data_IF_970402681717
#
_entry.id   IF_970402681717
#
_cell.length_a   1.000
_cell.length_b   1.000
_cell.length_c   1.000
_cell.angle_alpha   90.00
_cell.angle_beta   90.00
_cell.angle_gamma   90.00
#
_symmetry.space_group_name_H-M   'P 1'
#
loop_
_entity.id
_entity.type
_entity.pdbx_description
1 polymer ?
#
# COMPACT_ATOMS: atom_id res chain seq x y z
N UNK A 1 53.87 43.29 -22.21
CA UNK A 1 53.44 42.94 -22.83
C UNK A 1 52.25 42.43 -23.61
N UNK A 2 52.22 42.81 -24.56
CA UNK A 2 50.15 43.50 -25.30
C UNK A 2 49.17 42.64 -24.23
N UNK A 3 48.04 43.73 -24.40
CA UNK A 3 47.04 43.48 -24.35
C UNK A 3 46.55 42.86 -25.45
N UNK A 4 45.10 42.20 -25.20
CA UNK A 4 44.10 41.99 -26.03
C UNK A 4 42.47 41.87 -25.09
N UNK A 5 41.52 42.45 -25.96
CA UNK A 5 40.52 42.83 -25.62
C UNK A 5 39.28 42.14 -26.56
N UNK A 6 38.09 41.24 -26.00
CA UNK A 6 37.39 40.13 -26.68
C UNK A 6 36.13 40.81 -25.82
N UNK A 7 35.17 41.76 -25.59
CA UNK A 7 34.02 41.85 -26.33
C UNK A 7 32.96 40.82 -26.41
N UNK A 8 31.89 41.50 -25.63
CA UNK A 8 30.74 40.81 -25.19
C UNK A 8 30.00 40.94 -26.86
N UNK A 9 29.21 39.69 -27.14
CA UNK A 9 28.26 39.63 -27.87
C UNK A 9 26.89 39.22 -27.09
N UNK A 10 25.53 40.54 -27.11
CA UNK A 10 24.49 40.00 -26.91
C UNK A 10 23.71 39.87 -28.50
N UNK A 11 22.89 39.05 -28.85
CA UNK A 11 21.86 39.33 -29.32
C UNK A 11 20.44 38.25 -29.01
N UNK A 12 19.49 38.96 -28.58
CA UNK A 12 18.37 38.19 -28.77
C UNK A 12 17.86 37.61 -30.08
N UNK A 13 16.88 36.55 -30.46
CA UNK A 13 16.54 36.42 -31.23
C UNK A 13 14.75 35.57 -31.25
N UNK A 14 13.48 36.68 -31.61
CA UNK A 14 12.32 36.22 -32.23
C UNK A 14 11.93 35.27 -31.51
N UNK A 15 10.47 35.09 -30.97
CA UNK A 15 9.23 36.29 -31.22
C UNK A 15 8.46 35.14 -32.39
N UNK A 16 7.01 35.44 -31.79
CA UNK A 16 6.29 34.49 -32.50
C UNK A 16 5.91 33.16 -32.51
N UNK A 17 4.83 32.45 -32.66
CA UNK A 17 3.65 32.90 -32.74
C UNK A 17 2.29 31.88 -32.08
N UNK A 18 1.27 32.57 -32.25
CA UNK A 18 0.27 32.03 -31.06
C UNK A 18 -0.49 31.28 -32.31
N UNK A 19 -1.03 29.75 -32.15
CA UNK A 19 -1.58 29.09 -33.12
C UNK A 19 -2.47 27.84 -32.09
N UNK A 20 -3.84 29.11 -31.67
CA UNK A 20 -5.16 28.34 -30.84
C UNK A 20 -5.91 27.36 -31.87
N UNK A 21 -5.83 26.02 -32.01
CA UNK A 21 -6.60 25.24 -32.79
C UNK A 21 -7.87 25.05 -32.67
N UNK A 22 -8.75 26.16 -32.20
CA UNK A 22 -10.00 25.70 -32.47
C UNK A 22 -10.44 24.53 -33.18
N UNK A 23 -11.08 23.46 -32.98
CA UNK A 23 -11.72 22.50 -33.95
C UNK A 23 -13.45 22.50 -33.37
N UNK A 24 -13.68 23.35 -33.81
CA UNK A 24 -15.02 23.24 -33.95
C UNK A 24 -15.98 22.18 -35.00
N UNK A 25 -17.22 21.33 -34.79
CA UNK A 25 -17.77 20.74 -35.52
C UNK A 25 -17.38 19.49 -35.46
N UNK A 26 -18.35 18.49 -35.17
CA UNK A 26 -19.82 18.40 -35.21
C UNK A 26 -20.82 17.62 -34.13
N UNK A 27 -21.97 17.79 -33.77
CA UNK A 27 -22.83 17.22 -33.17
C UNK A 27 -23.80 16.56 -34.30
N UNK A 28 -25.08 16.18 -33.99
CA UNK A 28 -26.00 14.79 -34.96
C UNK A 28 -25.42 13.75 -35.08
N UNK A 29 -26.10 12.77 -35.26
CA UNK A 29 -27.70 11.76 -34.74
C UNK A 29 -27.42 10.62 -34.99
N UNK A 30 -28.47 9.50 -34.17
CA UNK A 30 -29.58 9.76 -33.86
C UNK A 30 -29.99 8.72 -32.42
N UNK A 31 -30.52 8.89 -31.33
CA UNK A 31 -31.48 7.63 -30.82
C UNK A 31 -32.62 6.88 -31.53
N UNK A 32 -32.06 5.85 -31.87
CA UNK A 32 -32.99 4.59 -32.10
C UNK A 32 -33.53 4.06 -30.61
N UNK A 33 -34.52 4.50 -30.35
CA UNK A 33 -35.28 3.32 -29.13
C UNK A 33 -36.16 2.35 -29.92
N UNK A 34 -36.02 1.18 -29.69
CA UNK A 34 -36.94 -0.01 -30.35
C UNK A 34 -37.47 -0.70 -28.96
N UNK A 35 -39.12 0.07 -29.27
CA UNK A 35 -39.57 -0.61 -28.40
C UNK A 35 -40.79 -1.58 -28.26
N UNK A 36 -40.48 -3.18 -27.88
CA UNK A 36 -40.90 -4.05 -27.23
C UNK A 36 -39.59 -5.38 -27.92
N UNK A 37 -39.61 -6.22 -26.49
CA UNK A 37 -39.81 -7.31 -25.91
C UNK A 37 -40.07 -6.78 -24.41
N UNK A 38 -41.58 -7.86 -23.95
CA UNK A 38 -42.29 -8.14 -22.92
C UNK A 38 -41.61 -8.97 -21.90
N UNK A 39 -42.41 -9.25 -20.57
CA UNK A 39 -41.41 -9.36 -19.28
C UNK A 39 -41.48 -11.27 -19.07
N UNK A 40 -41.09 -11.09 -17.83
CA UNK A 40 -41.12 -12.36 -16.88
C UNK A 40 -39.73 -13.55 -17.32
N UNK A 41 -39.33 -13.30 -16.43
CA UNK A 41 -38.18 -14.27 -15.81
C UNK A 41 -38.38 -13.60 -14.03
N UNK A 42 -39.13 -14.14 -13.10
CA UNK A 42 -38.73 -14.42 -12.01
C UNK A 42 -37.57 -15.61 -11.77
N UNK A 43 -36.22 -15.53 -11.49
CA UNK A 43 -35.07 -16.02 -11.32
C UNK A 43 -34.77 -15.88 -9.78
N UNK A 44 -35.18 -16.11 -8.61
CA UNK A 44 -34.45 -16.55 -7.49
C UNK A 44 -33.97 -17.16 -7.43
N UNK A 45 -32.88 -17.19 -6.67
CA UNK A 45 -31.55 -18.21 -6.60
C UNK A 45 -31.21 -18.43 -8.53
N UNK A 46 -29.64 -18.50 -8.59
CA UNK A 46 -28.79 -18.70 -8.01
C UNK A 46 -27.82 -17.97 -8.77
N UNK A 47 -26.65 -17.34 -7.60
CA UNK A 47 -24.73 -17.38 -8.23
C UNK A 47 -24.52 -17.33 -7.02
N UNK A 48 -24.19 -18.30 -6.39
CA UNK A 48 -22.73 -18.65 -6.42
C UNK A 48 -21.54 -18.12 -5.53
N UNK A 49 -21.55 -19.16 -4.35
CA UNK A 49 -20.45 -19.00 -3.46
C UNK A 49 -18.96 -18.90 -5.06
N UNK A 50 -18.55 -17.50 -5.21
CA UNK A 50 -17.17 -16.98 -5.94
C UNK A 50 -16.38 -17.78 -5.30
N UNK A 51 -15.88 -19.32 -4.97
CA UNK A 51 -14.93 -19.77 -5.03
C UNK A 51 -13.30 -19.31 -6.17
N UNK A 52 -13.57 -17.81 -6.29
CA UNK A 52 -12.59 -17.92 -7.86
C UNK A 52 -11.52 -16.82 -6.30
N UNK A 53 -10.35 -17.39 -6.55
CA UNK A 53 -9.15 -16.86 -5.25
C UNK A 53 -8.72 -15.59 -5.45
N UNK A 54 -9.61 -14.67 -4.91
CA UNK A 54 -9.12 -13.35 -4.46
C UNK A 54 -8.15 -13.52 -2.99
N UNK A 55 -6.26 -13.75 -3.69
CA UNK A 55 -5.50 -13.95 -3.00
C UNK A 55 -5.81 -12.09 -2.24
N UNK A 56 -6.09 -11.38 -1.69
CA UNK A 56 -5.76 -10.52 -0.91
C UNK A 56 -5.50 -11.23 0.65
N UNK A 57 -5.14 -10.00 1.07
CA UNK A 57 -4.07 -10.19 2.57
C UNK A 57 -5.90 -10.20 3.36
N UNK A 58 -5.99 -11.56 3.99
CA UNK A 58 -7.20 -12.06 4.85
C UNK A 58 -6.72 -10.92 5.97
N UNK A 59 -6.95 -9.98 6.19
CA UNK A 59 -6.89 -9.13 7.54
C UNK A 59 -7.49 -9.29 8.27
N UNK A 60 -7.61 -9.54 10.02
CA UNK A 60 -8.65 -9.71 10.81
C UNK A 60 -8.71 -9.12 11.85
N UNK A 61 -7.80 -8.17 12.07
CA UNK A 61 -8.25 -7.07 12.97
C UNK A 61 -9.02 -5.74 12.04
N UNK A 62 -9.59 -5.03 13.01
CA UNK A 62 -10.44 -4.31 12.03
C UNK A 62 -9.44 -2.74 12.47
N UNK A 63 -9.65 -1.97 11.82
CA UNK A 63 -8.91 -0.68 12.13
C UNK A 63 -9.42 0.40 13.07
N UNK A 64 -8.58 1.28 13.97
CA UNK A 64 -8.88 2.08 14.60
C UNK A 64 -9.16 3.44 13.66
N UNK A 65 -9.84 4.66 14.43
CA UNK A 65 -9.36 6.30 13.70
C UNK A 65 -7.49 6.30 13.35
N UNK A 66 -6.41 5.94 14.63
CA UNK A 66 -5.68 6.32 14.25
C UNK A 66 -4.55 5.75 13.33
N UNK A 67 -5.17 4.03 13.78
CA UNK A 67 -4.71 3.44 11.94
C UNK A 67 -5.13 4.02 10.66
N UNK A 68 -6.23 4.21 10.31
CA UNK A 68 -6.66 4.95 8.87
C UNK A 68 -6.07 6.36 8.92
N UNK A 69 -5.90 6.96 9.78
CA UNK A 69 -5.23 8.73 9.81
C UNK A 69 -3.79 8.22 10.13
N UNK A 70 -3.01 7.50 10.11
CA UNK A 70 -1.68 7.14 9.97
C UNK A 70 -1.42 6.98 8.78
N UNK A 71 -2.17 5.26 8.00
CA UNK A 71 -1.90 5.19 7.33
C UNK A 71 -2.12 6.22 5.85
N UNK A 72 -2.89 6.92 6.17
CA UNK A 72 -3.53 8.33 4.83
C UNK A 72 -2.39 9.21 4.67
N UNK A 73 -1.67 9.76 6.22
CA UNK A 73 -0.82 10.42 6.07
C UNK A 73 0.61 9.66 5.66
N UNK A 74 0.92 8.54 5.63
CA UNK A 74 1.87 7.67 5.28
C UNK A 74 1.71 7.70 3.74
N UNK A 75 1.12 7.47 2.81
CA UNK A 75 0.43 7.71 1.70
C UNK A 75 0.75 9.31 1.04
N UNK A 76 0.11 10.01 1.95
CA UNK A 76 0.02 11.09 1.33
C UNK A 76 1.66 11.97 1.24
N UNK A 77 2.61 11.49 2.00
CA UNK A 77 3.61 11.77 2.59
C UNK A 77 4.70 10.65 1.29
N UNK A 78 3.81 10.05 0.49
CA UNK A 78 4.98 9.58 -0.64
C UNK A 78 5.85 8.24 -0.03
N UNK A 79 5.17 8.17 1.39
CA UNK A 79 5.99 6.42 1.68
C UNK A 79 5.60 5.74 1.00
N UNK A 80 6.48 4.43 1.28
CA UNK A 80 6.16 3.16 0.38
C UNK A 80 6.92 1.41 1.42
N UNK A 81 5.42 1.01 1.31
CA UNK A 81 6.11 -0.60 1.87
C UNK A 81 5.93 -1.22 0.66
N UNK A 82 7.21 -1.80 0.90
CA UNK A 82 7.52 -2.71 0.20
C UNK A 82 7.36 -4.59 1.19
N UNK A 83 6.53 -5.57 -0.09
CA UNK A 83 6.00 -6.50 0.16
C UNK A 83 6.01 -7.45 -0.67
N UNK A 84 5.69 -8.73 0.10
CA UNK A 84 5.04 -9.88 -0.72
C UNK A 84 3.65 -10.74 -0.52
N UNK A 85 3.24 -10.82 -1.10
CA UNK A 85 1.72 -11.17 -0.99
C UNK A 85 2.00 -12.58 -0.03
N UNK A 86 2.64 -13.45 -0.16
CA UNK A 86 2.88 -14.72 0.92
C UNK A 86 3.88 -14.63 1.85
N UNK A 87 4.42 -13.07 2.32
CA UNK A 87 5.11 -13.00 3.72
C UNK A 87 4.92 -12.85 4.24
N UNK A 88 4.98 -14.00 5.40
CA UNK A 88 4.39 -13.78 7.10
C UNK A 88 4.60 -12.00 7.67
N UNK A 89 6.07 -11.87 7.67
CA UNK A 89 6.25 -10.45 8.30
C UNK A 89 5.68 -9.23 7.48
N UNK A 90 4.95 -9.51 6.83
CA UNK A 90 4.39 -8.29 5.82
C UNK A 90 2.40 -8.33 5.92
N UNK A 91 1.90 -9.39 6.22
CA UNK A 91 0.76 -9.58 7.01
C UNK A 91 1.01 -9.14 8.31
N UNK A 92 1.88 -9.49 9.17
CA UNK A 92 1.67 -8.83 10.58
C UNK A 92 2.31 -7.14 10.73
N UNK A 93 2.72 -7.19 9.80
CA UNK A 93 2.56 -5.51 9.30
C UNK A 93 1.34 -4.93 8.68
N UNK A 94 0.90 -5.44 8.22
CA UNK A 94 -0.61 -5.25 7.55
C UNK A 94 -1.67 -5.44 8.67
N UNK A 95 -1.68 -6.37 9.52
CA UNK A 95 -2.57 -6.39 10.69
C UNK A 95 -2.56 -5.28 12.17
N UNK A 96 -1.31 -4.85 11.68
CA UNK A 96 -0.86 -3.85 12.68
C UNK A 96 -1.64 -2.33 12.32
N UNK A 97 -2.37 -2.53 10.70
CA UNK A 97 -2.94 -1.62 10.27
C UNK A 97 -5.15 -1.67 10.37
N UNK A 98 -4.48 -3.03 10.16
CA UNK A 98 -6.40 -3.67 10.30
C UNK A 98 -6.91 -3.26 8.80
N UNK A 99 -8.34 -3.43 8.42
CA UNK A 99 -8.61 -3.93 6.93
C UNK A 99 -8.52 -3.02 6.49
N UNK A 100 -9.25 -1.51 7.32
CA UNK A 100 -10.14 -0.55 6.69
C UNK A 100 -8.69 0.47 5.94
N UNK A 101 -8.06 0.40 7.21
CA UNK A 101 -6.55 1.08 6.94
C UNK A 101 -5.65 1.01 5.75
N UNK A 102 -5.84 -0.58 5.87
CA UNK A 102 -4.78 -1.31 4.33
C UNK A 102 -5.15 -0.42 2.91
N UNK A 103 -6.12 -0.23 2.99
CA UNK A 103 -7.00 -0.01 1.47
C UNK A 103 -6.03 1.61 1.23
N UNK A 104 -6.03 2.25 2.81
CA UNK A 104 -4.89 3.78 2.44
C UNK A 104 -3.42 3.51 2.98
N UNK A 105 -3.17 2.48 2.67
CA UNK A 105 -1.50 2.23 2.61
C UNK A 105 -0.98 2.56 1.54
N UNK A 106 0.23 2.74 1.53
CA UNK A 106 0.82 2.81 0.23
C UNK A 106 1.79 1.41 0.22
N UNK A 107 0.94 0.36 0.42
CA UNK A 107 1.84 -1.00 -0.02
C UNK A 107 2.15 -0.80 -1.97
N UNK A 108 3.32 -1.82 -2.19
CA UNK A 108 4.02 -2.15 -3.03
C UNK A 108 4.41 -3.79 -3.25
N UNK A 109 3.33 -4.66 -4.11
CA UNK A 109 3.77 -5.96 -4.23
C UNK A 109 4.72 -6.08 -5.00
N UNK A 110 5.62 -6.85 -4.77
CA UNK A 110 6.98 -7.00 -4.92
C UNK A 110 6.94 -8.29 -5.44
N UNK A 111 6.10 -9.63 -5.19
CA UNK A 111 6.44 -10.91 -5.73
C UNK A 111 5.44 -10.71 -7.40
N UNK A 112 6.34 -11.85 -8.02
CA UNK A 112 5.17 -12.22 -9.30
C UNK A 112 4.52 -13.17 -8.81
N UNK A 113 3.12 -13.08 -9.18
CA UNK A 113 2.30 -14.47 -9.15
C UNK A 113 2.58 -15.67 -10.37
N UNK A 114 3.12 -16.83 -9.76
CA UNK A 114 3.59 -17.47 -10.81
C UNK A 114 2.69 -19.08 -10.34
N UNK A 115 1.90 -19.59 -10.55
CA UNK A 115 1.42 -20.29 -10.47
C UNK A 115 1.56 -21.38 -10.08
N UNK A 116 1.42 -22.58 -8.63
CA UNK A 116 1.77 -23.59 -7.94
C UNK A 116 3.02 -23.30 -7.45
N UNK A 117 3.62 -22.38 -6.77
CA UNK A 117 4.72 -21.70 -6.51
C UNK A 117 4.56 -21.03 -5.65
N UNK A 118 5.35 -21.35 -4.33
CA UNK A 118 5.37 -20.38 -3.23
C UNK A 118 6.61 -19.56 -2.73
N UNK A 119 6.52 -18.24 -3.24
CA UNK A 119 7.75 -17.44 -3.06
C UNK A 119 7.74 -17.66 -5.02
N UNK A 120 7.09 -16.39 -5.16
CA UNK A 120 7.96 -15.84 -6.77
C UNK A 120 8.86 -14.95 -6.85
N UNK A 121 8.95 -15.03 -8.39
CA UNK A 121 10.28 -13.69 -8.44
C UNK A 121 9.92 -12.34 -7.90
N UNK A 122 11.19 -11.43 -8.05
CA UNK A 122 10.93 -10.06 -7.54
C UNK A 122 10.44 -9.29 -8.86
N UNK A 123 9.40 -8.71 -8.67
CA UNK A 123 9.17 -7.91 -9.77
C UNK A 123 9.91 -6.46 -10.12
N UNK A 124 10.58 -6.29 -11.60
CA UNK A 124 11.80 -5.43 -11.80
C UNK A 124 11.73 -4.35 -11.23
N UNK A 125 10.45 -3.42 -10.64
CA UNK A 125 10.69 -2.25 -10.16
C UNK A 125 11.21 -2.20 -8.34
N UNK A 126 10.49 -3.78 -7.85
CA UNK A 126 11.33 -4.04 -6.40
C UNK A 126 13.10 -4.21 -6.41
N UNK A 127 13.14 -5.06 -7.84
CA UNK A 127 14.08 -5.63 -8.22
C UNK A 127 15.50 -4.26 -8.15
N UNK A 128 14.72 -3.11 -8.73
CA UNK A 128 15.80 -1.67 -8.81
C UNK A 128 15.82 -1.19 -7.67
N UNK A 129 14.52 -1.04 -6.66
CA UNK A 129 13.94 -0.35 -5.92
C UNK A 129 15.11 -0.96 -4.86
N UNK A 130 15.27 -2.33 -4.11
CA UNK A 130 16.06 -3.51 -3.89
C UNK A 130 17.59 -2.49 -3.41
N UNK A 131 18.30 -2.58 -5.03
CA UNK A 131 19.40 -2.21 -5.22
C UNK A 131 19.86 -0.74 -4.76
N UNK A 132 18.99 0.16 -5.23
CA UNK A 132 18.84 1.48 -4.98
C UNK A 132 18.50 1.44 -3.01
N UNK A 133 18.09 0.84 -2.75
CA UNK A 133 18.39 1.21 -1.10
C UNK A 133 19.16 -0.07 -0.49
N UNK A 134 19.70 -0.80 -0.73
CA UNK A 134 20.67 -1.66 -0.68
C UNK A 134 22.68 -0.31 -0.65
N UNK A 135 22.33 0.09 -2.08
CA UNK A 135 23.33 1.34 -2.27
C UNK A 135 23.25 2.57 -1.42
N UNK A 136 22.07 3.37 -0.67
CA UNK A 136 21.79 4.05 0.06
C UNK A 136 22.15 3.64 1.66
N UNK A 137 21.33 2.59 2.10
CA UNK A 137 21.56 1.98 3.26
C UNK A 137 22.63 1.05 4.34
N UNK A 138 22.92 0.50 2.85
CA UNK A 138 24.23 -0.32 3.42
C UNK A 138 23.76 -1.67 3.69
N UNK A 139 22.33 -1.91 3.88
CA UNK A 139 21.69 -2.61 4.21
C UNK A 139 20.97 -3.89 2.88
N UNK A 140 20.98 -5.33 2.08
CA UNK A 140 20.07 -5.30 1.35
C UNK A 140 18.57 -5.85 1.87
N UNK A 141 17.78 -5.40 1.21
CA UNK A 141 16.53 -5.06 1.55
C UNK A 141 15.66 -6.14 1.43
N UNK A 142 14.60 -6.16 1.56
CA UNK A 142 13.45 -8.00 2.11
C UNK A 142 12.82 -7.36 2.30
N UNK A 143 11.75 -8.12 3.28
CA UNK A 143 9.82 -7.92 3.12
C UNK A 143 10.10 -7.96 4.68
N UNK A 144 8.61 -7.06 5.45
CA UNK A 144 8.83 -5.94 4.54
C UNK A 144 10.01 -5.02 4.79
N UNK A 145 9.76 -3.57 3.68
CA UNK A 145 10.63 -2.46 3.80
C UNK A 145 9.95 -1.37 3.51
N UNK A 146 10.19 -0.46 4.63
CA UNK A 146 10.01 1.12 4.47
C UNK A 146 10.68 1.76 4.08
N UNK A 147 10.34 2.95 3.28
CA UNK A 147 10.98 3.83 2.68
C UNK A 147 9.77 5.11 3.20
N UNK A 148 10.45 6.03 4.12
CA UNK A 148 9.68 7.05 4.62
C UNK A 148 10.79 8.12 4.24
N UNK A 149 10.40 9.21 3.90
CA UNK A 149 11.59 10.80 3.63
C UNK A 149 12.62 10.17 2.92
N UNK A 150 12.45 9.14 2.19
CA UNK A 150 13.69 8.73 1.05
C UNK A 150 14.93 8.29 2.17
N UNK A 151 14.50 7.76 3.40
CA UNK A 151 15.33 6.57 4.62
C UNK A 151 14.33 5.21 4.07
N UNK A 152 15.13 4.50 4.32
CA UNK A 152 15.22 2.91 4.31
C UNK A 152 15.03 2.32 5.72
N UNK A 153 13.89 1.34 6.03
CA UNK A 153 13.74 0.92 7.14
C UNK A 153 12.96 -0.45 7.03
N UNK A 154 14.09 -1.89 7.77
CA UNK A 154 14.03 -2.96 7.05
C UNK A 154 13.23 -3.60 8.49
N UNK A 155 12.04 -4.55 8.44
CA UNK A 155 11.00 -5.69 8.98
C UNK A 155 9.90 -4.28 9.24
N UNK A 156 9.20 -5.37 10.40
CA UNK A 156 7.91 -4.69 11.00
C UNK A 156 8.11 -3.66 11.55
N UNK A 157 7.51 -3.13 11.32
CA UNK A 157 7.69 -1.92 11.97
C UNK A 157 6.39 -1.41 12.98
N UNK A 158 6.68 -1.23 14.26
CA UNK A 158 5.38 -1.04 14.83
C UNK A 158 4.92 0.71 14.56
N UNK A 159 3.45 1.09 15.00
CA UNK A 159 2.75 2.30 14.44
C UNK A 159 3.25 3.41 14.75
N UNK A 160 3.45 3.52 16.03
CA UNK A 160 4.39 4.65 16.46
C UNK A 160 5.63 5.06 16.22
N UNK A 161 6.31 3.94 15.49
CA UNK A 161 8.02 4.58 14.86
C UNK A 161 7.96 4.78 13.53
N UNK A 162 6.76 4.19 13.02
CA UNK A 162 5.93 4.60 11.66
C UNK A 162 5.70 6.60 11.52
N UNK A 163 4.70 6.26 13.05
CA UNK A 163 4.50 7.73 12.88
C UNK A 163 5.22 8.89 12.85
N UNK A 164 6.65 8.56 14.40
CA UNK A 164 7.58 9.44 14.27
C UNK A 164 8.39 9.27 13.29
N UNK A 165 8.76 8.25 11.99
CA UNK A 165 9.31 8.23 10.75
C UNK A 165 8.98 9.05 9.83
N UNK A 166 7.77 9.20 10.06
CA UNK A 166 6.62 10.26 9.20
C UNK A 166 6.59 11.90 9.68
N UNK A 167 7.18 12.04 10.79
CA UNK A 167 6.40 13.30 11.31
C UNK A 167 5.29 13.68 11.65
N UNK A 168 4.19 12.54 11.88
CA UNK A 168 2.89 12.15 11.85
C UNK A 168 2.49 13.09 13.10
N UNK A 169 1.65 13.85 13.35
CA UNK A 169 0.86 14.46 14.74
C UNK A 169 -0.17 13.99 14.83
N UNK A 170 -1.31 13.50 14.20
CA UNK A 170 -2.65 13.18 14.23
C UNK A 170 -2.94 12.33 15.30
N UNK A 171 -4.26 11.48 15.91
CA UNK A 171 -4.10 10.53 16.72
C UNK A 171 -3.47 9.05 16.72
N UNK A 172 -2.90 8.98 17.96
CA UNK A 172 -1.64 8.09 17.96
C UNK A 172 -2.35 6.66 19.06
N UNK A 173 -3.42 7.04 19.09
CA UNK A 173 -4.10 5.34 20.29
C UNK A 173 -4.20 4.68 19.44
N UNK A 174 -3.04 4.18 18.88
CA UNK A 174 -3.28 2.68 17.95
C UNK A 174 -3.78 1.84 18.96
N UNK A 175 -4.68 0.77 18.49
CA UNK A 175 -5.59 -0.58 19.44
C UNK A 175 -4.82 -1.65 18.79
N UNK A 176 -4.20 -1.69 17.69
CA UNK A 176 -3.87 -3.24 16.88
C UNK A 176 -1.87 -3.02 17.44
N UNK A 177 -1.80 -3.87 18.27
CA UNK A 177 -0.53 -4.56 18.88
C UNK A 177 -0.32 -5.84 18.48
N UNK A 178 1.29 -6.07 17.68
CA UNK A 178 1.63 -7.50 18.07
C UNK A 178 2.64 -7.68 19.01
N UNK A 179 2.68 -8.96 19.51
CA UNK A 179 4.35 -8.69 20.55
C UNK A 179 5.28 -8.73 19.61
N UNK A 180 6.36 -8.08 20.59
CA UNK A 180 7.64 -7.70 20.21
C UNK A 180 8.37 -9.00 20.00
N UNK A 181 9.03 -9.49 18.78
CA UNK A 181 9.56 -10.52 18.74
C UNK A 181 11.08 -10.85 19.81
N UNK A 182 11.09 -9.20 20.11
CA UNK A 182 13.07 -9.60 21.39
C UNK A 182 12.21 -9.30 22.23
N UNK A 183 10.87 -8.98 22.67
CA UNK A 183 10.74 -9.82 24.46
C UNK A 183 10.22 -10.80 24.36
N UNK A 184 9.75 -11.28 23.46
CA UNK A 184 9.66 -12.83 23.24
C UNK A 184 10.08 -13.66 24.08
N UNK A 185 9.69 -14.16 25.66
CA UNK A 185 10.31 -14.93 26.11
C UNK A 185 10.02 -16.64 25.90
N UNK A 186 10.96 -17.92 25.54
CA UNK A 186 10.36 -18.90 25.51
C UNK A 186 9.20 -19.65 26.08
N UNK A 187 9.35 -19.37 27.41
CA UNK A 187 7.47 -19.15 28.16
C UNK A 187 6.46 -18.90 27.61
N UNK A 188 6.46 -17.49 27.06
CA UNK A 188 5.15 -17.22 26.79
C UNK A 188 4.28 -17.47 25.60
N UNK A 189 5.41 -18.50 24.28
CA UNK A 189 4.50 -19.14 23.44
C UNK A 189 3.79 -19.93 24.42
N UNK A 190 4.19 -20.62 25.48
CA UNK A 190 2.80 -21.50 26.09
C UNK A 190 1.77 -21.40 26.33
N UNK A 191 1.86 -19.32 27.04
CA UNK A 191 1.07 -18.97 27.70
C UNK A 191 -0.17 -18.28 26.27
N UNK A 192 0.72 -17.59 25.71
CA UNK A 192 -0.23 -17.29 24.52
C UNK A 192 -0.91 -18.30 23.66
N UNK A 193 -0.38 -19.49 23.79
CA UNK A 193 -0.79 -20.96 23.11
C UNK A 193 -2.15 -21.32 23.64
N UNK A 194 -2.02 -20.91 25.10
CA UNK A 194 -3.45 -21.29 26.13
C UNK A 194 -4.04 -20.23 26.35
N UNK A 195 -4.08 -19.23 25.89
CA UNK A 195 -4.73 -17.89 26.02
C UNK A 195 -5.44 -17.82 24.53
N UNK A 196 -4.63 -18.06 23.38
CA UNK A 196 -5.45 -18.15 21.91
C UNK A 196 -6.51 -19.81 21.99
N UNK A 197 -5.94 -21.01 22.35
CA UNK A 197 -6.57 -22.01 22.53
C UNK A 197 -7.79 -21.82 23.68
N UNK A 198 -7.70 -20.94 24.74
CA UNK A 198 -9.05 -20.53 25.83
C UNK A 198 -10.34 -21.08 25.16
N UNK A 199 -11.41 -21.28 25.50
CA UNK A 199 -12.62 -21.40 25.16
C UNK A 199 -13.12 -20.58 25.35
N UNK A 200 -13.58 -19.13 25.09
CA UNK A 200 -14.49 -17.84 25.77
C UNK A 200 -15.79 -18.74 26.67
N UNK A 201 -15.26 -18.05 27.40
CA UNK A 201 -15.88 -18.53 28.68
C UNK A 201 -17.60 -17.96 28.76
N UNK A 202 -18.95 -18.74 28.90
CA UNK A 202 -20.50 -18.22 28.87
C UNK A 202 -20.85 -17.48 29.64
N UNK A 203 -19.84 -16.05 30.54
CA UNK A 203 -20.41 -15.54 30.63
C UNK A 203 -20.40 -13.90 30.14
N UNK A 204 -19.37 -13.50 28.97
CA UNK A 204 -19.58 -12.33 28.83
C UNK A 204 -20.81 -12.12 27.73
N UNK A 205 -21.82 -12.88 27.65
CA UNK A 205 -22.62 -12.62 26.91
C UNK A 205 -24.05 -12.33 28.11
N UNK A 206 -24.58 -11.55 28.63
CA UNK A 206 -25.53 -10.54 29.32
C UNK A 206 -25.07 -10.11 30.61
N UNK A 207 -24.78 -9.04 30.57
CA UNK A 207 -24.93 -7.77 31.47
C UNK A 207 -25.05 -6.39 30.75
#
# INVERSE_FOLDING_TARGET
MQRYLYSLWLMPISGGLIAVGLILFGQEAIATRDPSLHPSRTVSQVTETSEDNEEGFQLTQPSGESEIALAQHLKAQGAKLYGAYWAPHVYDQLELFGAEAFESLPYIECAEKVEGTRGGSLTSQCQTAFTEIEQKSGFKAGFPTWVIKGKAYSGRTPLAELAKYSDYQGPSNFENSLPDPKNFRPGDRKQILEDILKPLQPRDVLS
#
